data_IF_362118090687
#
_entry.id   IF_362118090687
#
_cell.length_a   1.000
_cell.length_b   1.000
_cell.length_c   1.000
_cell.angle_alpha   90.00
_cell.angle_beta   90.00
_cell.angle_gamma   90.00
#
_symmetry.space_group_name_H-M   'P 1'
#
loop_
_entity.id
_entity.type
_entity.pdbx_description
1 polymer ?
#
# COMPACT_ATOMS: atom_id res chain seq x y z
N UNK A 1 -9.23 -1.64 -4.47
CA UNK A 1 -9.08 -0.21 -4.19
C UNK A 1 -7.90 -0.65 -2.68
N UNK A 2 -7.04 -0.18 -2.46
CA UNK A 2 -5.69 -0.50 -2.01
C UNK A 2 -5.36 0.47 -1.22
N UNK A 3 -5.54 0.96 -0.10
CA UNK A 3 -4.72 1.95 0.80
C UNK A 3 -3.13 1.81 1.64
N UNK A 4 -2.18 2.27 1.30
CA UNK A 4 -0.99 1.98 1.80
C UNK A 4 -0.05 2.93 2.39
N UNK A 5 1.15 3.05 2.75
CA UNK A 5 2.06 4.10 3.02
C UNK A 5 2.83 4.57 1.60
N UNK A 6 2.93 5.95 1.25
CA UNK A 6 3.10 6.40 0.11
C UNK A 6 4.99 5.68 -0.22
N UNK A 7 5.25 5.24 0.64
CA UNK A 7 6.75 4.67 0.51
C UNK A 7 6.95 3.64 0.58
N UNK A 8 5.71 2.65 0.54
CA UNK A 8 5.84 1.58 0.64
C UNK A 8 5.01 0.90 -1.02
N UNK A 9 5.12 -0.20 -1.84
CA UNK A 9 4.36 -0.57 -2.82
C UNK A 9 3.32 -1.32 -2.20
N UNK A 10 1.77 -0.86 -3.50
CA UNK A 10 0.57 -1.08 -3.12
C UNK A 10 0.81 -2.83 -2.73
N UNK A 11 0.49 -3.27 -1.54
CA UNK A 11 0.19 -4.82 -1.41
C UNK A 11 -1.77 -4.82 -1.74
N UNK A 12 -1.65 -6.12 -2.40
CA UNK A 12 -2.77 -6.40 -2.98
C UNK A 12 -4.06 -7.33 -2.06
N UNK A 13 -2.62 -7.51 -1.11
CA UNK A 13 -3.50 -8.79 -0.10
C UNK A 13 -4.67 -8.08 1.17
N UNK A 14 -4.71 -6.74 1.39
CA UNK A 14 -5.30 -5.62 1.88
C UNK A 14 -5.85 -4.93 0.96
N UNK A 15 -7.43 -4.85 0.65
CA UNK A 15 -7.80 -4.41 -0.77
C UNK A 15 -9.42 -4.43 -0.27
N UNK A 16 -10.06 -3.56 -0.45
CA UNK A 16 -11.47 -3.11 -0.89
C UNK A 16 -12.11 -3.00 -2.01
N UNK A 17 -13.06 -4.16 -2.70
CA UNK A 17 -13.88 -3.46 -3.79
C UNK A 17 -15.00 -2.60 -3.84
N UNK A 18 -15.36 -2.39 -5.07
CA UNK A 18 -15.95 -0.99 -5.52
C UNK A 18 -16.67 -1.87 -6.34
N UNK A 19 -18.11 -1.58 -5.98
CA UNK A 19 -19.11 -2.36 -6.77
C UNK A 19 -19.52 -1.38 -8.22
N UNK A 20 -20.25 -1.89 -9.13
CA UNK A 20 -20.41 -1.63 -10.43
C UNK A 20 -21.70 -0.59 -10.06
N UNK A 21 -21.86 0.68 -10.50
CA UNK A 21 -23.43 1.61 -10.31
C UNK A 21 -23.74 1.82 -8.97
N UNK A 22 -22.43 1.80 -7.90
CA UNK A 22 -22.75 2.11 -6.97
C UNK A 22 -21.51 3.15 -6.57
N UNK A 23 -22.28 3.96 -5.09
CA UNK A 23 -21.15 4.96 -4.75
C UNK A 23 -20.49 4.62 -3.53
N UNK A 24 -19.40 4.70 -3.44
CA UNK A 24 -18.71 4.07 -2.60
C UNK A 24 -17.92 5.26 -1.85
N UNK A 25 -18.40 5.82 -0.64
CA UNK A 25 -17.48 6.87 0.27
C UNK A 25 -16.67 6.03 1.47
N UNK A 26 -15.76 6.63 1.13
CA UNK A 26 -14.46 6.00 2.27
C UNK A 26 -14.17 6.83 3.05
N UNK A 27 -14.13 6.99 4.27
CA UNK A 27 -13.89 7.66 5.19
C UNK A 27 -12.18 6.93 5.86
N UNK A 28 -11.05 7.80 5.55
CA UNK A 28 -10.17 7.40 6.28
C UNK A 28 -9.29 7.98 7.19
N UNK A 29 -9.04 7.31 8.69
CA UNK A 29 -8.60 8.54 9.48
C UNK A 29 -6.95 7.52 9.69
N UNK A 30 -5.90 8.35 9.53
CA UNK A 30 -4.38 8.32 9.45
C UNK A 30 -4.12 7.97 11.20
N UNK A 31 -3.48 6.97 11.59
CA UNK A 31 -2.82 6.34 12.66
C UNK A 31 -1.47 6.73 13.02
N UNK A 32 -0.43 7.57 13.68
CA UNK A 32 0.71 7.46 13.85
C UNK A 32 0.72 6.81 14.90
N UNK A 33 1.72 5.41 15.07
CA UNK A 33 2.56 5.01 16.37
C UNK A 33 4.07 5.43 16.06
N UNK A 34 4.42 6.08 17.04
CA UNK A 34 5.86 5.69 17.20
C UNK A 34 6.49 5.96 18.71
N UNK A 35 7.36 5.23 19.14
CA UNK A 35 8.50 5.17 19.99
C UNK A 35 8.37 6.58 20.33
N UNK A 36 8.60 6.19 21.88
CA UNK A 36 9.19 7.73 22.70
C UNK A 36 10.32 7.94 22.72
N UNK A 37 10.58 9.31 22.91
CA UNK A 37 11.59 10.17 22.50
C UNK A 37 13.29 10.03 23.05
N UNK A 38 12.66 9.38 24.59
CA UNK A 38 13.67 8.79 25.29
C UNK A 38 14.75 7.81 24.52
N UNK A 39 13.75 7.05 23.98
CA UNK A 39 14.32 5.89 23.26
C UNK A 39 15.20 6.19 21.53
N UNK A 40 14.80 7.51 21.20
CA UNK A 40 15.71 7.99 19.75
C UNK A 40 17.01 7.51 19.92
N UNK A 41 17.89 7.89 21.06
CA UNK A 41 19.11 7.68 21.62
C UNK A 41 19.63 6.15 21.56
N UNK A 42 18.86 5.50 22.00
CA UNK A 42 19.38 3.94 21.80
C UNK A 42 19.16 3.04 20.78
N UNK A 43 20.35 2.21 20.43
CA UNK A 43 20.48 1.19 19.91
C UNK A 43 19.33 0.33 19.10
N UNK A 44 19.48 0.16 17.89
CA UNK A 44 18.50 -0.71 17.45
C UNK A 44 17.87 -2.22 18.17
N UNK A 45 19.22 -2.58 18.45
CA UNK A 45 19.03 -3.83 18.77
C UNK A 45 18.50 -3.59 19.97
N UNK A 46 18.16 -2.78 21.08
CA UNK A 46 17.80 -2.80 22.54
C UNK A 46 16.58 -2.33 22.42
N UNK A 47 16.00 -1.78 21.24
CA UNK A 47 14.86 -1.17 21.14
C UNK A 47 13.81 -1.86 20.58
N UNK A 48 14.67 -2.83 19.34
CA UNK A 48 13.82 -4.01 18.27
C UNK A 48 13.15 -3.46 17.63
N UNK A 49 13.49 -2.41 16.95
CA UNK A 49 13.06 -1.36 15.76
C UNK A 49 14.24 -0.39 15.11
N UNK A 50 14.06 -0.52 13.75
CA UNK A 50 14.63 0.43 13.13
C UNK A 50 13.72 1.74 12.32
N UNK A 51 14.64 2.85 12.98
CA UNK A 51 14.01 4.62 12.56
C UNK A 51 14.24 4.11 10.81
N UNK A 52 13.52 5.05 9.96
CA UNK A 52 13.61 5.43 8.08
C UNK A 52 14.93 5.44 7.66
N UNK A 53 15.88 5.65 8.51
CA UNK A 53 17.22 6.19 8.37
C UNK A 53 18.52 5.50 8.78
N UNK A 54 17.80 4.58 9.34
CA UNK A 54 19.27 3.55 10.60
C UNK A 54 19.26 2.40 9.66
N UNK A 55 18.68 1.76 8.87
CA UNK A 55 19.11 1.00 7.97
C UNK A 55 18.97 1.26 6.31
N UNK A 56 19.99 1.04 5.74
CA UNK A 56 20.06 1.05 3.97
C UNK A 56 19.56 0.20 3.31
N UNK A 57 18.49 0.36 2.49
CA UNK A 57 17.93 -0.76 1.50
C UNK A 57 18.31 -0.17 0.43
N UNK A 58 18.58 -1.74 -0.73
CA UNK A 58 19.24 -1.36 -2.11
C UNK A 58 17.90 -0.96 -2.93
N UNK A 59 16.96 -1.31 -2.78
CA UNK A 59 16.00 -0.84 -3.99
C UNK A 59 15.04 0.16 -3.60
N UNK A 60 15.06 0.47 -2.01
CA UNK A 60 13.70 1.58 -1.79
C UNK A 60 14.84 2.81 -0.74
N UNK A 61 14.48 4.02 -1.14
CA UNK A 61 14.92 5.16 -0.34
C UNK A 61 14.55 4.85 1.43
N UNK A 62 14.12 4.56 1.76
CA UNK A 62 13.54 4.91 3.35
C UNK A 62 13.29 3.26 3.57
N UNK A 63 14.12 2.92 5.12
CA UNK A 63 13.70 1.87 5.63
C UNK A 63 11.96 1.44 5.61
N UNK A 64 11.38 0.67 5.57
CA UNK A 64 9.96 0.17 6.40
C UNK A 64 10.26 -1.54 6.50
N UNK A 65 9.73 -2.11 8.12
CA UNK A 65 9.66 -3.27 7.60
C UNK A 65 8.92 -3.81 6.30
N UNK A 66 8.39 -3.60 6.31
CA UNK A 66 7.51 -4.22 4.37
C UNK A 66 8.71 -4.20 3.51
N UNK A 67 9.11 -2.66 3.16
CA UNK A 67 10.38 -2.51 2.29
C UNK A 67 11.01 -3.70 2.44
N UNK A 68 11.84 -4.29 3.68
CA UNK A 68 12.43 -4.92 3.96
C UNK A 68 12.40 -6.43 3.27
N UNK A 69 10.78 -6.71 3.97
CA UNK A 69 10.91 -8.22 3.24
C UNK A 69 10.66 -7.98 2.32
N UNK A 70 10.69 -6.98 1.34
CA UNK A 70 10.07 -7.44 -0.19
C UNK A 70 11.80 -7.46 -1.01
N UNK A 71 12.44 -6.84 -0.45
CA UNK A 71 13.62 -6.74 -0.76
C UNK A 71 14.54 -8.02 -0.44
N UNK A 72 14.23 -8.57 0.47
CA UNK A 72 14.46 -10.07 0.94
C UNK A 72 13.75 -10.97 0.17
N UNK A 73 12.63 -10.83 0.21
CA UNK A 73 12.03 -11.96 -1.20
C UNK A 73 12.49 -12.34 -2.02
N UNK A 74 13.30 -10.42 -2.82
CA UNK A 74 13.71 -10.19 -4.25
C UNK A 74 14.86 -11.13 -4.16
N UNK A 75 15.44 -11.03 -3.52
CA UNK A 75 16.75 -11.41 -3.19
C UNK A 75 16.77 -13.15 -3.19
N UNK A 76 16.25 -13.75 -2.12
CA UNK A 76 15.62 -15.11 -2.20
C UNK A 76 15.21 -15.76 -3.47
N UNK A 77 14.40 -15.53 -4.33
CA UNK A 77 13.82 -15.24 -5.31
C UNK A 77 14.68 -15.41 -6.65
N UNK A 78 15.46 -14.58 -6.36
CA UNK A 78 17.17 -14.20 -7.19
C UNK A 78 18.12 -15.19 -7.28
N UNK A 79 18.26 -15.40 -6.19
CA UNK A 79 19.34 -16.84 -5.56
C UNK A 79 18.48 -18.19 -6.13
N UNK A 80 16.90 -17.91 -6.09
CA UNK A 80 16.46 -19.78 -6.14
C UNK A 80 16.15 -19.34 -8.16
N UNK A 81 15.40 -18.63 -8.48
CA UNK A 81 15.04 -18.67 -9.85
C UNK A 81 15.94 -18.16 -10.97
N UNK A 82 16.72 -17.74 -10.35
CA UNK A 82 17.88 -16.64 -11.77
C UNK A 82 17.18 -15.76 -12.08
N UNK A 83 15.79 -14.95 -11.83
CA UNK A 83 15.29 -13.95 -12.38
C UNK A 83 13.93 -13.35 -11.17
N UNK A 84 13.72 -11.83 -11.37
CA UNK A 84 12.68 -11.34 -10.76
C UNK A 84 11.25 -11.23 -11.28
N UNK A 85 10.09 -11.04 -10.37
CA UNK A 85 9.00 -11.02 -11.11
C UNK A 85 8.86 -9.85 -11.80
N UNK A 86 7.53 -9.32 -12.67
CA UNK A 86 7.53 -7.70 -12.58
C UNK A 86 7.47 -6.71 -11.53
N UNK A 87 6.81 -7.40 -10.70
CA UNK A 87 6.11 -6.23 -9.61
C UNK A 87 7.16 -6.68 -8.76
N UNK A 88 8.26 -7.06 -8.40
CA UNK A 88 8.91 -7.29 -7.19
C UNK A 88 10.30 -6.23 -7.29
N UNK A 89 10.49 -5.40 -6.27
CA UNK A 89 11.89 -4.41 -6.44
C UNK A 89 12.92 -5.14 -7.23
N UNK A 90 13.81 -4.38 -8.44
CA UNK A 90 14.74 -4.67 -8.92
C UNK A 90 15.90 -3.25 -9.15
N UNK A 91 16.96 -3.93 -9.22
CA UNK A 91 17.73 -3.08 -10.79
C UNK A 91 17.88 -3.25 -11.46
N UNK A 92 18.08 -2.59 -12.59
CA UNK A 92 18.32 -2.94 -13.91
C UNK A 92 18.86 -4.44 -14.44
N UNK A 93 19.73 -4.89 -13.68
CA UNK A 93 21.07 -5.84 -14.52
C UNK A 93 20.01 -7.28 -14.11
N UNK A 94 18.96 -7.43 -13.67
CA UNK A 94 18.21 -8.82 -13.24
C UNK A 94 16.72 -8.76 -14.16
N UNK A 95 17.10 -10.00 -15.09
CA UNK A 95 16.04 -10.42 -16.27
C UNK A 95 14.43 -10.67 -15.32
N UNK A 96 14.01 -10.09 -16.27
CA UNK A 96 12.21 -10.39 -15.76
C UNK A 96 11.98 -11.77 -15.64
N UNK A 97 11.25 -12.82 -14.85
CA UNK A 97 11.11 -14.27 -15.52
C UNK A 97 9.70 -14.04 -16.37
N UNK A 98 9.95 -14.64 -17.27
CA UNK A 98 8.56 -15.08 -18.46
C UNK A 98 8.18 -16.30 -17.72
N UNK A 99 6.29 -16.19 -18.44
CA UNK A 99 5.57 -16.79 -17.89
C UNK A 99 6.36 -18.57 -18.25
N UNK A 100 7.21 -19.19 -18.34
CA UNK A 100 7.39 -20.42 -18.22
C UNK A 100 8.41 -20.58 -16.98
N UNK A 101 8.55 -19.71 -15.95
CA UNK A 101 8.87 -19.55 -14.64
C UNK A 101 8.28 -19.33 -13.81
N UNK A 102 6.46 -19.09 -13.80
CA UNK A 102 5.76 -18.59 -13.16
C UNK A 102 6.02 -19.79 -11.51
N UNK A 103 6.15 -21.18 -12.00
CA UNK A 103 5.56 -22.23 -11.08
C UNK A 103 7.45 -21.65 -10.08
N UNK A 104 8.25 -21.56 -10.70
CA UNK A 104 9.34 -21.32 -9.78
C UNK A 104 9.57 -20.20 -9.10
N UNK A 105 8.52 -18.53 -9.00
CA UNK A 105 8.53 -17.60 -8.47
C UNK A 105 7.45 -18.11 -7.08
N UNK A 106 6.44 -18.81 -7.68
CA UNK A 106 5.27 -18.87 -6.59
C UNK A 106 6.15 -20.43 -5.50
N UNK A 107 6.94 -21.12 -6.45
CA UNK A 107 7.71 -22.22 -5.03
C UNK A 107 8.59 -21.11 -4.12
N UNK A 108 9.40 -20.48 -4.98
CA UNK A 108 10.19 -19.95 -4.21
C UNK A 108 9.78 -18.66 -3.00
N UNK A 109 8.64 -17.98 -3.34
CA UNK A 109 8.07 -17.15 -2.83
C UNK A 109 7.02 -18.30 -1.72
N UNK A 110 7.15 -19.38 -1.76
CA UNK A 110 6.15 -20.37 -0.44
C UNK A 110 7.57 -21.17 0.59
N UNK A 111 8.17 -21.21 -0.13
CA UNK A 111 9.27 -21.86 0.75
C UNK A 111 9.85 -20.82 1.56
N UNK A 112 10.10 -18.88 0.88
CA UNK A 112 10.32 -18.40 2.07
C UNK A 112 9.61 -17.86 2.93
N UNK A 113 8.09 -18.21 2.82
CA UNK A 113 7.44 -18.02 3.92
C UNK A 113 7.38 -19.18 4.66
N UNK A 114 7.77 -20.43 4.73
CA UNK A 114 7.77 -21.34 5.18
C UNK A 114 8.93 -21.83 6.21
N UNK A 115 9.97 -21.06 6.02
CA UNK A 115 11.56 -21.00 6.35
C UNK A 115 11.48 -20.38 7.51
N UNK A 116 11.58 -20.34 8.90
CA UNK A 116 11.56 -19.57 9.46
C UNK A 116 12.84 -18.78 9.65
N UNK A 117 13.89 -19.56 9.16
CA UNK A 117 15.28 -19.19 9.16
C UNK A 117 15.53 -17.76 7.81
N UNK A 118 15.00 -18.14 6.84
CA UNK A 118 14.96 -17.27 5.73
C UNK A 118 14.56 -15.97 6.51
N UNK A 119 13.66 -15.57 6.91
CA UNK A 119 13.23 -14.67 7.61
C UNK A 119 14.16 -13.97 8.70
N UNK A 120 14.66 -14.77 9.72
CA UNK A 120 15.57 -14.35 10.48
C UNK A 120 16.73 -14.24 9.79
N UNK A 121 17.24 -14.36 9.01
CA UNK A 121 18.66 -13.96 8.24
C UNK A 121 18.78 -12.10 7.80
N UNK A 122 17.25 -12.29 7.22
CA UNK A 122 17.39 -10.76 6.74
C UNK A 122 17.00 -9.48 7.68
N UNK A 123 16.90 -10.13 9.26
CA UNK A 123 17.24 -8.98 10.57
C UNK A 123 16.24 -7.48 10.26
N UNK A 124 14.59 -7.66 9.80
CA UNK A 124 14.15 -6.57 8.88
C UNK A 124 13.20 -7.23 10.37
N UNK A 125 13.61 -6.04 11.22
CA UNK A 125 12.85 -5.38 12.35
C UNK A 125 11.87 -4.53 12.23
N UNK A 126 11.02 -4.50 13.31
CA UNK A 126 9.88 -3.38 12.82
C UNK A 126 9.98 -2.48 12.47
N UNK A 127 9.38 -1.13 11.96
CA UNK A 127 9.80 0.16 12.14
C UNK A 127 8.92 1.13 13.15
N UNK A 128 10.31 2.04 13.79
CA UNK A 128 9.71 2.81 15.10
C UNK A 128 8.93 3.37 14.99
N UNK A 129 8.91 4.13 13.82
CA UNK A 129 7.56 5.04 13.12
C UNK A 129 6.44 3.91 12.60
N UNK A 130 4.83 4.17 12.36
CA UNK A 130 4.19 3.26 11.96
C UNK A 130 2.86 4.03 11.29
N UNK A 131 2.62 4.23 10.52
CA UNK A 131 1.35 5.16 10.17
C UNK A 131 0.25 3.84 9.40
N UNK A 132 -0.74 3.68 10.06
CA UNK A 132 -1.86 3.08 9.98
C UNK A 132 -2.68 3.57 9.55
N UNK A 133 -3.69 3.23 8.52
CA UNK A 133 -4.81 3.65 7.77
C UNK A 133 -6.30 2.96 8.41
N UNK A 134 -7.00 3.50 9.05
CA UNK A 134 -8.33 2.87 9.71
C UNK A 134 -9.15 3.48 8.64
N UNK A 135 -10.04 2.94 7.91
CA UNK A 135 -11.31 2.92 6.47
C UNK A 135 -12.15 2.64 6.98
N UNK A 136 -13.25 2.91 7.33
CA UNK A 136 -14.69 2.99 6.87
C UNK A 136 -15.25 3.40 6.10
N UNK A 137 -16.29 2.45 5.35
CA UNK A 137 -16.76 2.37 4.04
C UNK A 137 -18.36 2.63 3.96
N UNK A 138 -19.24 2.91 3.52
CA UNK A 138 -20.48 3.26 3.03
C UNK A 138 -20.63 3.58 1.66
N UNK A 139 -22.32 2.71 1.06
CA UNK A 139 -21.90 2.27 -0.14
C UNK A 139 -23.49 2.71 0.00
N UNK A 140 -23.89 3.46 -1.70
CA UNK A 140 -25.15 4.38 -1.78
C UNK A 140 -25.18 4.00 -3.48
N UNK A 141 -26.43 3.65 -3.43
CA UNK A 141 -26.72 3.32 -5.35
C UNK A 141 -26.63 4.65 -6.11
N UNK A 142 -26.00 4.72 -7.42
CA UNK A 142 -25.40 5.82 -7.83
C UNK A 142 -26.71 6.28 -9.31
N UNK A 143 -27.72 7.06 -8.84
CA UNK A 143 -28.67 7.61 -9.77
C UNK A 143 -27.64 9.22 -10.61
N UNK A 144 -26.60 7.88 -11.59
CA UNK A 144 -26.20 9.03 -12.77
C UNK A 144 -26.84 9.61 -13.30
N UNK A 145 -28.05 8.97 -14.13
CA UNK A 145 -29.27 9.55 -14.76
C UNK A 145 -29.91 10.54 -13.89
N UNK A 146 -30.10 10.57 -12.81
CA UNK A 146 -30.69 11.53 -12.23
C UNK A 146 -29.98 13.09 -12.27
N UNK A 147 -28.64 12.37 -11.77
CA UNK A 147 -27.57 13.44 -11.40
C UNK A 147 -27.16 14.56 -12.49
N UNK A 148 -27.02 13.72 -13.63
CA UNK A 148 -26.54 14.13 -15.02
C UNK A 148 -27.88 15.26 -15.18
N UNK A 149 -28.85 14.91 -14.71
CA UNK A 149 -30.32 15.52 -15.37
C UNK A 149 -30.69 17.02 -14.82
N UNK A 150 -30.13 16.87 -13.49
CA UNK A 150 -29.95 17.98 -12.85
C UNK A 150 -28.43 19.23 -12.38
N UNK A 151 -27.71 18.49 -13.09
CA UNK A 151 -26.49 19.15 -13.40
C UNK A 151 -26.40 19.98 -14.49
N UNK A 152 -27.39 19.46 -15.24
CA UNK A 152 -27.57 20.13 -16.88
C UNK A 152 -28.99 21.38 -16.55
N UNK A 153 -29.13 21.14 -15.50
CA UNK A 153 -30.34 22.55 -14.90
C UNK A 153 -29.93 23.48 -14.31
N UNK A 154 -28.73 22.88 -13.46
CA UNK A 154 -27.80 24.13 -12.56
C UNK A 154 -26.78 24.06 -12.86
N UNK A 155 -26.45 24.30 -13.96
CA UNK A 155 -24.53 24.71 -14.48
C UNK A 155 -24.64 25.41 -15.67
N UNK A 156 -24.43 26.44 -15.56
CA UNK A 156 -24.08 27.43 -17.06
C UNK A 156 -22.51 27.44 -17.22
N UNK A 157 -21.74 26.85 -16.50
CA UNK A 157 -20.31 27.30 -16.19
C UNK A 157 -19.79 25.79 -15.88
N UNK A 158 -18.85 25.03 -16.75
CA UNK A 158 -18.20 24.13 -16.64
C UNK A 158 -16.96 23.89 -15.91
N UNK A 159 -16.54 25.01 -15.13
CA UNK A 159 -15.72 24.45 -14.03
C UNK A 159 -15.95 24.60 -12.60
N UNK A 160 -16.94 24.30 -12.27
CA UNK A 160 -17.74 23.62 -10.68
C UNK A 160 -18.45 22.13 -10.99
N UNK A 161 -18.18 21.73 -12.00
CA UNK A 161 -18.17 19.76 -12.61
C UNK A 161 -18.12 18.74 -11.54
N UNK A 162 -17.10 18.89 -10.73
CA UNK A 162 -16.62 17.93 -9.54
C UNK A 162 -16.13 18.63 -8.35
N UNK A 163 -16.84 19.23 -7.64
CA UNK A 163 -17.31 19.68 -6.26
C UNK A 163 -18.12 19.51 -5.45
N UNK A 164 -18.67 18.66 -5.19
CA UNK A 164 -19.44 17.93 -3.67
C UNK A 164 -18.91 17.02 -2.79
N UNK A 165 -17.69 17.83 -2.40
CA UNK A 165 -17.00 17.10 -1.54
C UNK A 165 -18.31 16.97 0.04
N UNK A 166 -18.46 16.03 0.19
CA UNK A 166 -19.22 15.85 1.90
C UNK A 166 -17.91 16.74 2.71
N UNK A 167 -18.31 17.54 3.52
CA UNK A 167 -18.03 18.51 4.46
C UNK A 167 -18.05 17.63 6.05
N UNK A 168 -17.12 16.71 6.11
CA UNK A 168 -17.35 16.21 7.82
C UNK A 168 -17.01 17.65 8.64
N UNK A 169 -16.85 16.94 9.72
CA UNK A 169 -16.84 17.75 11.34
C UNK A 169 -15.34 17.36 11.14
N UNK A 170 -14.60 16.72 11.40
CA UNK A 170 -13.42 16.41 11.82
C UNK A 170 -12.45 16.70 10.41
N UNK A 171 -11.05 17.47 10.69
CA UNK A 171 -10.37 17.65 9.90
C UNK A 171 -9.16 16.61 9.71
N UNK A 172 -9.12 15.40 10.54
CA UNK A 172 -8.55 14.41 10.80
C UNK A 172 -8.77 13.12 10.08
N UNK A 173 -9.88 13.34 9.20
CA UNK A 173 -10.51 12.18 8.00
C UNK A 173 -10.67 12.29 6.98
N UNK A 174 -9.77 11.69 6.04
CA UNK A 174 -9.97 12.13 4.35
C UNK A 174 -11.03 11.46 3.86
N UNK A 175 -11.90 12.37 3.04
CA UNK A 175 -12.97 11.46 2.42
C UNK A 175 -12.85 11.59 1.05
N UNK A 176 -13.67 10.30 0.18
CA UNK A 176 -13.35 10.05 -1.31
C UNK A 176 -14.39 9.17 -1.45
N UNK A 177 -15.22 9.64 -2.48
CA UNK A 177 -16.14 8.88 -3.21
C UNK A 177 -15.66 8.27 -4.46
N UNK A 178 -15.79 6.90 -4.60
CA UNK A 178 -15.26 5.99 -5.55
C UNK A 178 -16.32 5.84 -6.40
N UNK A 179 -16.52 5.90 -7.50
CA UNK A 179 -17.80 5.47 -9.03
C UNK A 179 -16.63 5.01 -9.76
N UNK A 180 -17.46 3.25 -9.78
CA UNK A 180 -16.89 2.73 -11.05
C UNK A 180 -18.75 2.52 -11.86
N UNK A 181 -18.51 3.10 -13.47
CA UNK A 181 -19.53 2.87 -13.66
C UNK A 181 -19.18 1.60 -14.76
N UNK A 182 -20.64 0.87 -14.71
CA UNK A 182 -20.96 -0.52 -15.52
C UNK A 182 -21.02 -0.12 -17.44
N UNK A 183 -20.94 -0.52 -17.78
CA UNK A 183 -20.79 -0.28 -19.39
C UNK A 183 -21.73 -1.29 -20.16
#
# INVERSE_FOLDING_TARGET
>A
VTIHHPAEFPNMNTNFRVPLDQTVSVAIKPTLITVSEELINYKPEDRKCYFSNERSLTYFYSYSQQNCLDECLTNYTIQYCGCVAFYMPKSKSFPICGLGRTDCIERSRSDYLLDSNNTTDCNCLPSCTSLKYEVEISQSNWAWREGMILEKTLTNNFSDLFARFHKFVDPTIISFTCICLGT
#
